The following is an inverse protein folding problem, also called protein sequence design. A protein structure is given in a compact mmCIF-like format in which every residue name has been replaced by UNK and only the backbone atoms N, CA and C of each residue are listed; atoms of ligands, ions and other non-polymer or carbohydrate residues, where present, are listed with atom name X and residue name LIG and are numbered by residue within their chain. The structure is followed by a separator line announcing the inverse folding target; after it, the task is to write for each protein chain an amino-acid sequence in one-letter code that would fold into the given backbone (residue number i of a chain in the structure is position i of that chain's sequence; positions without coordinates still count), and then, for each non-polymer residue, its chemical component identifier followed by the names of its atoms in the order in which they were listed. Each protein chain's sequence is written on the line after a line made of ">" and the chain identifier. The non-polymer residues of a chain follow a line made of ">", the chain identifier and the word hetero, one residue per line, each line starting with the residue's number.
data_IF_972137079128
#
_entry.id   IF_972137079128
#
_cell.length_a   1.000
_cell.length_b   1.000
_cell.length_c   1.000
_cell.angle_alpha   90.00
_cell.angle_beta   90.00
_cell.angle_gamma   90.00
#
_symmetry.space_group_name_H-M   'P 1'
#
loop_
_entity.id
_entity.type
_entity.pdbx_description
1 polymer ?
#
# COMPACT_ATOMS: atom_id res chain seq x y z
N UNK A 1 -3.28 11.71 -15.27
CA UNK A 1 -2.13 10.81 -14.20
C UNK A 1 -1.05 11.13 -14.41
N UNK A 2 -0.24 11.12 -13.07
CA UNK A 2 0.77 11.82 -13.30
C UNK A 2 1.91 10.60 -13.88
N UNK A 3 1.42 9.47 -13.55
CA UNK A 3 2.40 8.11 -13.29
C UNK A 3 2.08 7.76 -14.81
N UNK A 4 3.38 7.48 -15.68
CA UNK A 4 3.46 7.10 -17.32
C UNK A 4 3.78 6.20 -17.97
N UNK A 5 4.51 5.56 -17.27
CA UNK A 5 5.51 4.70 -18.04
C UNK A 5 5.91 3.81 -16.14
N UNK A 6 6.18 2.92 -16.43
CA UNK A 6 6.92 1.28 -15.81
C UNK A 6 7.74 2.20 -14.71
N UNK A 7 8.78 2.59 -14.99
CA UNK A 7 9.64 3.30 -14.06
C UNK A 7 8.82 4.14 -13.14
N UNK A 8 8.10 5.29 -12.98
CA UNK A 8 7.52 5.85 -12.33
C UNK A 8 6.51 4.90 -11.82
N UNK A 9 6.26 3.91 -11.96
CA UNK A 9 5.00 3.31 -11.52
C UNK A 9 5.67 2.24 -10.10
N UNK A 10 6.81 1.64 -10.42
CA UNK A 10 7.68 1.19 -9.65
C UNK A 10 8.04 2.52 -8.56
N UNK A 11 8.21 3.27 -8.57
CA UNK A 11 8.79 3.93 -7.78
C UNK A 11 7.66 4.73 -6.75
N UNK A 12 6.65 4.61 -7.52
CA UNK A 12 5.25 5.12 -6.50
C UNK A 12 4.58 3.50 -5.56
N UNK A 13 4.72 2.69 -6.38
CA UNK A 13 4.78 0.72 -5.61
C UNK A 13 5.37 1.23 -3.80
N UNK A 14 7.09 1.34 -4.44
CA UNK A 14 7.49 1.41 -3.22
C UNK A 14 7.29 2.26 -2.29
N UNK A 15 6.50 3.05 -2.95
CA UNK A 15 6.62 4.36 -1.25
C UNK A 15 5.03 3.68 -0.77
N UNK A 16 4.32 3.31 -1.97
CA UNK A 16 2.56 2.68 -1.40
C UNK A 16 3.08 1.89 -0.30
N UNK A 17 4.06 0.93 -0.36
CA UNK A 17 4.57 -0.52 0.37
C UNK A 17 4.91 0.70 1.53
N UNK A 18 5.72 1.12 1.36
CA UNK A 18 6.48 1.43 2.53
C UNK A 18 5.61 2.17 3.86
N UNK A 19 4.48 3.18 3.14
CA UNK A 19 3.57 3.86 4.20
C UNK A 19 2.67 2.77 4.40
N UNK A 20 2.08 1.23 3.97
CA UNK A 20 1.11 0.39 4.17
C UNK A 20 1.97 -0.37 5.82
N UNK A 21 3.30 -0.91 5.03
CA UNK A 21 4.07 -1.36 6.62
C UNK A 21 4.22 -0.49 7.63
N UNK A 22 4.20 0.86 7.30
CA UNK A 22 3.94 1.63 8.77
C UNK A 22 2.69 1.84 9.47
N UNK A 23 1.72 1.73 8.70
CA UNK A 23 0.32 1.38 9.00
C UNK A 23 0.21 0.29 9.98
N UNK A 24 1.00 -0.90 9.16
CA UNK A 24 0.68 -2.10 10.01
C UNK A 24 1.58 -2.41 11.32
N UNK A 25 3.06 -1.46 11.07
CA UNK A 25 3.34 -1.63 12.74
C UNK A 25 3.46 -0.83 13.62
N UNK A 26 2.27 0.15 13.24
CA UNK A 26 1.73 1.21 14.32
C UNK A 26 0.23 0.01 14.87
N UNK A 27 -0.13 -0.73 14.26
CA UNK A 27 -1.37 -1.38 14.09
C UNK A 27 -0.83 -2.76 15.23
N UNK A 28 0.45 -2.82 15.19
CA UNK A 28 0.72 -3.72 15.81
C UNK A 28 1.40 -3.17 17.61
N UNK A 29 1.68 -2.21 17.41
CA UNK A 29 0.97 -1.78 19.06
C UNK A 29 0.25 -1.15 19.83
N UNK A 30 -0.95 -1.06 18.70
CA UNK A 30 -2.27 -0.86 19.54
C UNK A 30 -2.96 -2.19 20.04
N UNK A 31 -2.37 -3.53 18.89
CA UNK A 31 -3.17 -4.52 19.03
C UNK A 31 -2.98 -5.25 20.55
N UNK A 32 -4.07 -5.45 21.75
CA UNK A 32 -3.90 -6.04 22.67
C UNK A 32 -3.77 -7.66 23.09
N UNK A 33 -4.58 -8.30 21.96
CA UNK A 33 -4.57 -9.93 21.67
C UNK A 33 -3.42 -10.28 20.84
N UNK A 34 -2.18 -11.40 21.76
CA UNK A 34 -2.10 -12.27 20.36
C UNK A 34 -2.36 -12.64 19.29
N UNK A 35 -3.49 -13.15 18.97
CA UNK A 35 -4.20 -13.52 17.93
C UNK A 35 -3.94 -12.43 16.80
N UNK A 36 -4.78 -11.10 17.23
CA UNK A 36 -4.85 -9.72 16.34
C UNK A 36 -3.64 -9.92 16.12
N UNK A 37 -2.22 -9.84 16.85
CA UNK A 37 -0.88 -8.92 16.45
C UNK A 37 -0.32 -10.03 15.71
N UNK A 38 -0.98 -11.64 15.87
CA UNK A 38 0.27 -12.45 14.73
C UNK A 38 -1.02 -11.97 13.06
N UNK A 39 -2.27 -11.96 13.21
CA UNK A 39 -2.92 -11.26 11.90
C UNK A 39 -2.05 -10.28 11.26
N UNK A 40 -1.79 -9.44 12.18
CA UNK A 40 -1.43 -8.36 11.74
C UNK A 40 0.42 -8.38 11.31
N UNK A 41 0.89 -9.56 12.01
CA UNK A 41 1.99 -9.87 11.36
C UNK A 41 2.00 -10.54 10.15
N UNK A 42 1.22 -11.33 9.82
CA UNK A 42 1.08 -11.80 8.51
C UNK A 42 0.81 -10.94 7.62
N UNK A 43 0.54 -10.25 7.72
CA UNK A 43 -0.10 -9.14 6.79
C UNK A 43 1.33 -8.56 6.61
N UNK A 44 1.93 -7.72 7.44
CA UNK A 44 2.78 -6.89 7.24
C UNK A 44 4.31 -7.89 6.81
N UNK A 45 4.76 -9.14 6.78
CA UNK A 45 5.10 -10.09 6.57
C UNK A 45 5.15 -10.08 4.67
N UNK A 46 3.71 -9.67 4.67
CA UNK A 46 3.62 -9.47 2.57
C UNK A 46 3.73 -8.66 2.34
N UNK A 47 3.30 -7.11 3.01
CA UNK A 47 3.88 -6.14 2.66
C UNK A 47 5.52 -5.98 2.45
N UNK A 48 6.38 -6.65 3.12
CA UNK A 48 7.79 -6.42 3.48
C UNK A 48 8.31 -7.02 2.35
N UNK A 49 7.86 -8.16 1.75
CA UNK A 49 7.81 -9.01 0.48
C UNK A 49 7.49 -8.61 -0.56
N UNK A 50 6.47 -7.79 -0.55
CA UNK A 50 6.15 -6.76 -1.76
C UNK A 50 7.14 -5.22 -1.87
N UNK A 51 7.54 -4.89 -1.08
CA UNK A 51 8.66 -3.98 -0.87
C UNK A 51 9.80 -4.08 -1.52
N UNK A 52 10.17 -5.69 -1.20
CA UNK A 52 11.20 -6.26 -1.31
C UNK A 52 11.19 -6.32 -3.02
N UNK A 53 9.73 -7.30 -3.62
CA UNK A 53 10.08 -7.36 -4.88
C UNK A 53 10.23 -5.90 -5.99
N UNK A 54 9.25 -5.12 -5.40
CA UNK A 54 9.42 -4.24 -6.31
C UNK A 54 10.63 -2.93 -6.48
N UNK A 55 11.41 -2.98 -4.94
CA UNK A 55 12.81 -2.20 -4.86
C UNK A 55 13.74 -3.03 -5.71
N UNK A 56 13.68 -4.15 -6.31
CA UNK A 56 14.58 -5.61 -6.77
C UNK A 56 14.15 -5.17 -8.52
N UNK A 57 13.33 -4.75 -8.46
CA UNK A 57 12.71 -3.97 -10.26
C UNK A 57 12.86 -2.99 -10.32
N UNK A 58 12.92 -2.01 -9.49
CA UNK A 58 13.15 -0.41 -9.79
C UNK A 58 14.88 -0.10 -9.69
N UNK A 59 15.74 -1.26 -9.45
CA UNK A 59 17.11 -0.97 -9.38
C UNK A 59 17.69 -1.03 -11.20
N UNK A 60 16.63 -1.82 -11.55
CA UNK A 60 16.77 -2.17 -13.50
C UNK A 60 16.15 -0.96 -14.01
N UNK A 61 15.28 -0.20 -13.72
CA UNK A 61 14.91 1.13 -13.76
C UNK A 61 15.23 2.10 -13.28
N UNK A 62 16.01 3.04 -14.08
CA UNK A 62 16.45 4.21 -13.30
C UNK A 62 14.98 5.97 -13.38
N UNK A 63 15.26 5.97 -12.75
CA UNK A 63 14.10 7.99 -12.58
C UNK A 63 15.66 8.45 -12.57
N UNK A 64 15.31 9.75 -12.52
CA UNK A 64 16.13 11.01 -12.35
C UNK A 64 15.72 11.33 -11.14
N UNK A 65 16.90 12.34 -10.55
CA UNK A 65 16.07 12.29 -8.97
C UNK A 65 15.00 13.51 -9.23
N UNK A 66 14.61 14.46 -10.35
CA UNK A 66 14.48 15.73 -10.33
C UNK A 66 12.26 14.74 -10.31
N UNK A 67 12.80 13.66 -11.02
CA UNK A 67 11.72 12.38 -11.97
C UNK A 67 10.87 12.34 -10.28
N UNK A 68 11.23 11.46 -9.77
CA UNK A 68 11.38 10.94 -8.33
C UNK A 68 11.13 12.01 -7.03
N UNK A 69 11.74 13.25 -6.76
CA UNK A 69 10.94 14.11 -6.00
C UNK A 69 9.71 14.57 -6.54
N UNK A 70 9.46 14.91 -7.88
CA UNK A 70 7.72 15.17 -8.37
C UNK A 70 7.07 13.89 -7.83
N UNK A 71 7.17 12.67 -8.44
CA UNK A 71 5.98 11.83 -7.96
C UNK A 71 6.12 11.77 -6.15
N UNK A 72 6.89 12.13 -5.75
CA UNK A 72 6.93 11.76 -4.44
C UNK A 72 6.81 12.65 -3.65
N UNK A 73 6.16 14.20 -3.79
CA UNK A 73 5.96 15.20 -3.97
C UNK A 73 4.28 15.25 -4.04
N UNK A 74 3.62 15.28 -4.95
CA UNK A 74 2.10 14.66 -5.66
C UNK A 74 1.91 13.46 -4.42
N UNK A 75 2.61 12.95 -4.10
CA UNK A 75 1.84 11.67 -3.17
C UNK A 75 1.57 12.33 -2.19
N UNK A 76 2.76 12.80 -1.81
CA UNK A 76 2.44 13.52 -0.06
C UNK A 76 1.69 14.68 -0.47
N UNK A 77 1.61 15.11 -1.31
CA UNK A 77 0.04 16.04 -1.17
C UNK A 77 -1.25 15.52 -1.94
N UNK A 78 -1.17 13.86 -1.56
CA UNK A 78 -2.52 13.09 -2.27
C UNK A 78 -2.91 13.58 -3.46
N UNK A 79 -2.55 13.85 -4.26
CA UNK A 79 -2.58 14.42 -6.16
C UNK A 79 -3.22 12.82 -6.41
N UNK A 80 -1.86 11.91 -6.15
CA UNK A 80 -2.31 10.62 -6.83
C UNK A 80 -3.51 9.75 -6.44
N UNK A 81 -3.94 10.13 -4.61
CA UNK A 81 -4.23 9.19 -3.97
C UNK A 81 -5.20 10.27 -3.14
N UNK A 82 -6.13 10.67 -3.11
CA UNK A 82 -7.37 11.55 -2.72
C UNK A 82 -7.89 11.42 -1.55
N UNK A 83 -7.90 11.19 -0.28
CA UNK A 83 -8.64 10.65 0.86
C UNK A 83 -7.60 9.67 1.40
N UNK A 84 -6.47 9.80 1.33
CA UNK A 84 -5.03 8.98 1.50
C UNK A 84 -4.62 9.57 3.19
N UNK A 85 -3.23 8.88 3.11
CA UNK A 85 -2.87 9.30 5.22
C UNK A 85 -3.20 10.64 5.80
N UNK A 86 -2.88 11.27 5.25
CA UNK A 86 -3.28 12.38 5.61
C UNK A 86 -4.69 13.21 6.20
N UNK A 87 -5.32 12.50 5.95
CA UNK A 87 -7.00 13.15 5.59
C UNK A 87 -7.49 11.73 7.09
N UNK A 88 -7.02 10.89 6.91
CA UNK A 88 -7.28 9.95 8.35
C UNK A 88 -6.38 10.65 9.21
N UNK A 89 -5.57 11.01 9.39
CA UNK A 89 -4.44 11.63 10.36
C UNK A 89 -5.60 12.79 11.36
N UNK A 90 -6.15 13.46 10.60
CA UNK A 90 -6.90 14.68 10.49
C UNK A 90 -7.82 14.24 11.34
N UNK A 91 -8.66 13.15 11.06
CA UNK A 91 -9.65 12.47 11.78
C UNK A 91 -9.60 11.89 12.52
N UNK A 92 -8.09 11.67 13.29
CA UNK A 92 -7.26 10.58 14.11
C UNK A 92 -7.78 9.37 13.99
N UNK A 93 -8.22 9.03 13.30
CA UNK A 93 -8.51 7.38 12.87
C UNK A 93 -7.14 6.54 13.18
N UNK A 94 -6.14 7.16 13.20
CA UNK A 94 -4.65 6.35 13.20
C UNK A 94 -4.49 6.16 14.73
N UNK A 95 -5.40 6.40 15.88
CA UNK A 95 -5.07 6.59 17.45
C UNK A 95 -6.00 5.09 17.73
N UNK A 96 -6.56 4.62 16.99
CA UNK A 96 -7.31 3.48 17.64
C UNK A 96 -7.23 1.87 16.34
N UNK A 97 -7.18 0.99 16.93
CA UNK A 97 -7.23 -0.23 16.04
C UNK A 97 -8.23 -0.48 14.98
N UNK A 98 -9.45 0.01 15.30
CA UNK A 98 -10.56 -0.06 14.55
C UNK A 98 -10.00 1.09 13.91
N UNK A 99 -10.18 1.88 13.71
CA UNK A 99 -9.34 3.39 12.98
C UNK A 99 -8.38 3.03 12.24
N UNK A 100 -7.42 2.24 12.44
CA UNK A 100 -6.25 1.63 11.37
C UNK A 100 -6.57 0.41 10.82
N UNK A 101 -7.25 -0.19 11.12
CA UNK A 101 -8.24 -1.22 10.20
C UNK A 101 -8.99 -0.64 8.93
N UNK A 102 -9.66 0.39 9.55
CA UNK A 102 -10.55 1.08 8.23
C UNK A 102 -9.61 1.82 7.48
N UNK A 103 -8.73 2.48 8.11
CA UNK A 103 -7.77 3.06 7.26
C UNK A 103 -6.84 2.28 6.17
N UNK A 104 -6.08 1.07 6.50
CA UNK A 104 -5.62 0.04 6.02
C UNK A 104 -6.58 -0.76 5.28
N UNK A 105 -7.55 -0.60 5.38
CA UNK A 105 -8.77 -1.16 4.13
C UNK A 105 -8.58 -0.56 3.05
N UNK A 106 -8.65 0.56 3.22
CA UNK A 106 -9.04 1.87 2.26
C UNK A 106 -7.54 2.00 1.25
N UNK A 107 -6.25 1.85 2.06
CA UNK A 107 -4.77 1.89 1.87
C UNK A 107 -5.31 0.71 0.11
N UNK A 108 -5.37 -0.68 1.19
CA UNK A 108 -5.45 -1.99 0.24
C UNK A 108 -6.15 -1.84 -0.90
N UNK A 109 -7.72 -1.16 -1.13
CA UNK A 109 -8.34 -1.13 -1.62
C UNK A 109 -8.07 -0.54 -3.46
N UNK A 110 -7.44 0.80 -2.79
CA UNK A 110 -6.14 1.63 -3.46
C UNK A 110 -5.02 1.21 -4.36
N UNK A 111 -4.33 0.34 -3.62
CA UNK A 111 -3.10 -0.61 -3.95
C UNK A 111 -3.47 -1.33 -4.73
N UNK A 112 -4.86 -2.42 -4.50
CA UNK A 112 -5.57 -3.28 -5.89
C UNK A 112 -5.83 -2.63 -6.81
N UNK A 113 -6.15 -1.62 -6.57
CA UNK A 113 -6.87 -1.12 -7.87
C UNK A 113 -6.00 -0.19 -8.82
N UNK A 114 -4.76 0.67 -7.88
CA UNK A 114 -4.00 1.40 -8.43
C UNK A 114 -2.37 0.38 -9.44
N UNK A 115 -2.38 -1.04 -9.02
CA UNK A 115 -1.60 -2.09 -8.98
C UNK A 115 -2.27 -2.73 -10.44
N UNK A 116 -3.42 -2.72 -10.73
CA UNK A 116 -3.74 -3.11 -11.98
C UNK A 116 -3.83 -1.98 -13.06
N UNK A 117 -3.94 -1.08 -12.88
CA UNK A 117 -3.52 0.42 -13.30
C UNK A 117 -2.30 0.40 -13.87
N UNK A 118 -1.60 -0.22 -13.01
CA UNK A 118 -0.11 -0.05 -13.39
C UNK A 118 0.67 -0.92 -14.44
N UNK A 119 -0.18 -2.52 -14.03
CA UNK A 119 -0.04 -3.60 -15.06
C UNK A 119 -0.54 -3.32 -16.24
N UNK A 120 -1.11 -2.33 -16.93
CA UNK A 120 -1.56 -2.04 -17.99
C UNK A 120 -0.75 -1.51 -19.02
N UNK A 121 -0.13 -0.45 -17.84
CA UNK A 121 0.86 0.69 -18.54
C UNK A 121 2.75 -0.11 -18.62
N UNK A 122 2.76 -1.38 -18.31
CA UNK A 122 3.89 -1.99 -18.21
C UNK A 122 4.46 -2.43 -19.72
N UNK A 123 5.89 -2.22 -20.15
CA UNK A 123 6.07 -2.26 -21.48
C UNK A 123 7.11 -3.67 -20.98
N UNK A 124 7.34 -4.26 -20.18
CA UNK A 124 7.43 -5.36 -19.65
C UNK A 124 6.83 -6.87 -19.34
N UNK A 125 6.73 -7.47 -19.75
CA UNK A 125 5.57 -8.68 -18.99
C UNK A 125 5.74 -9.14 -17.51
N UNK A 126 7.07 -9.25 -17.39
CA UNK A 126 7.59 -9.75 -15.81
C UNK A 126 7.03 -8.95 -14.68
N UNK A 127 7.09 -7.47 -15.71
CA UNK A 127 6.35 -6.23 -14.39
C UNK A 127 5.54 -6.46 -14.32
N UNK A 128 4.41 -6.36 -15.70
CA UNK A 128 2.96 -6.53 -15.47
C UNK A 128 2.40 -7.54 -14.41
N UNK A 129 2.86 -8.92 -14.80
CA UNK A 129 2.74 -9.96 -14.16
C UNK A 129 2.74 -9.50 -12.43
N UNK A 130 3.81 -8.97 -12.00
CA UNK A 130 4.28 -8.81 -10.70
C UNK A 130 3.43 -7.67 -10.17
N UNK A 131 2.89 -6.54 -10.93
CA UNK A 131 1.46 -5.95 -10.01
C UNK A 131 0.70 -6.70 -10.10
N UNK A 132 -0.07 -7.33 -11.12
CA UNK A 132 -1.52 -7.98 -11.34
C UNK A 132 -1.55 -9.03 -9.86
N UNK A 133 -0.26 -9.76 -9.46
CA UNK A 133 0.16 -10.88 -8.65
C UNK A 133 -0.30 -9.99 -7.35
N UNK A 134 0.58 -9.05 -7.11
CA UNK A 134 0.38 -8.20 -5.96
C UNK A 134 -0.92 -7.68 -5.49
N UNK A 135 -1.57 -7.60 -6.89
CA UNK A 135 -2.78 -6.90 -6.46
C UNK A 135 -4.07 -8.42 -5.63
N UNK A 136 -3.60 -9.10 -6.63
CA UNK A 136 -4.29 -10.30 -5.91
C UNK A 136 -4.07 -10.40 -4.06
N UNK A 137 -2.81 -10.22 -3.98
CA UNK A 137 -2.73 -10.35 -2.70
C UNK A 137 -3.35 -9.54 -1.75
N UNK A 138 -3.26 -8.14 -2.22
CA UNK A 138 -3.83 -7.17 -1.81
C UNK A 138 -6.02 -7.01 -1.65
N UNK A 139 -5.73 -7.66 -2.53
CA UNK A 139 -7.27 -8.45 -2.24
C UNK A 139 -7.26 -9.17 -1.53
N UNK A 140 -6.63 -10.12 -1.00
CA UNK A 140 -7.09 -11.11 -0.10
C UNK A 140 -6.64 -10.59 1.20
N UNK A 141 -6.21 -9.57 1.21
CA UNK A 141 -5.62 -8.23 2.42
C UNK A 141 -7.22 -7.89 2.79
N UNK A 142 -7.27 -7.26 1.87
CA UNK A 142 -9.16 -5.97 2.16
C UNK A 142 -10.04 -6.68 2.46
N UNK A 143 -10.13 -8.57 2.07
CA UNK A 143 -11.27 -9.08 2.60
C UNK A 143 -10.54 -9.57 4.29
N UNK A 144 -9.54 -9.94 4.14
CA UNK A 144 -9.56 -9.79 5.44
C UNK A 144 -9.29 -9.06 6.86
N UNK A 145 -9.21 -7.70 6.46
CA UNK A 145 -9.66 -6.30 7.31
C UNK A 145 -10.91 -6.15 7.18
N UNK A 146 -11.77 -6.10 6.46
CA UNK A 146 -13.61 -5.76 6.22
C UNK A 146 -14.11 -7.13 7.38
N UNK A 147 -13.45 -8.21 7.51
CA UNK A 147 -13.86 -9.25 8.31
C UNK A 147 -13.21 -8.57 9.69
N UNK A 148 -12.26 -7.90 10.23
CA UNK A 148 -11.84 -7.84 11.47
C UNK A 148 -12.32 -6.62 11.57
N UNK A 149 -12.81 -5.94 10.94
CA UNK A 149 -13.83 -4.62 10.89
C UNK A 149 -14.86 -5.18 11.09
N UNK A 150 -15.26 -5.95 11.00
CA UNK A 150 -16.52 -6.18 11.34
C UNK A 150 -17.15 -7.09 12.81
N UNK A 151 -15.96 -7.94 12.89
CA UNK A 151 -15.69 -8.24 14.65
C UNK A 151 -15.85 -7.35 15.28
N UNK A 152 -14.86 -6.38 15.03
CA UNK A 152 -14.53 -4.93 16.04
C UNK A 152 -15.96 -4.51 16.22
N UNK A 153 -16.81 -4.46 15.54
CA UNK A 153 -18.15 -3.05 15.63
C UNK A 153 -18.94 -4.09 16.79
N UNK A 154 -18.75 -5.52 17.05
CA UNK A 154 -19.22 -6.32 18.24
C UNK A 154 -18.82 -6.17 18.87
#
# INVERSE_FOLDING_TARGET
>A
MIVRNENQALCVAVEMERRAIGIYERALLLAHSEEVREGIREILADEREHLRRFTAMRENCALDEAEERMLLKAMAAQVLFPGGVMEMEREQGLSSLKGLYAFAAESEKEAMETYRDFSRRCSREDTARAFLSIAREETLHLAELKRRLEDAAE
#
